data_IF_536311026879
#
_entry.id   IF_536311026879
#
_cell.length_a   1.000
_cell.length_b   1.000
_cell.length_c   1.000
_cell.angle_alpha   90.00
_cell.angle_beta   90.00
_cell.angle_gamma   90.00
#
_symmetry.space_group_name_H-M   'P 1'
#
loop_
_entity.id
_entity.type
_entity.pdbx_description
1 polymer ?
#
# COMPACT_ATOMS: atom_id res chain seq x y z
N UNK A 1 16.49 -51.20 1.03
CA UNK A 1 17.80 -50.38 0.97
C UNK A 1 17.82 -49.26 0.32
N UNK A 2 16.13 -48.85 -0.64
CA UNK A 2 16.67 -47.45 -1.61
C UNK A 2 15.91 -46.42 -1.01
N UNK A 3 15.50 -46.47 0.68
CA UNK A 3 14.68 -45.34 1.00
C UNK A 3 15.69 -44.32 1.52
N UNK A 4 17.08 -44.39 2.00
CA UNK A 4 18.29 -43.81 2.52
C UNK A 4 19.15 -42.73 1.64
N UNK A 5 18.95 -42.98 0.30
CA UNK A 5 19.42 -42.42 -0.66
C UNK A 5 18.39 -40.62 -0.90
N UNK A 6 17.45 -40.86 -0.51
CA UNK A 6 16.64 -39.64 -0.92
C UNK A 6 16.75 -38.79 0.55
N UNK A 7 17.24 -39.20 1.38
CA UNK A 7 16.87 -38.25 2.81
C UNK A 7 18.46 -37.66 2.50
N UNK A 8 19.47 -38.24 2.22
CA UNK A 8 20.86 -37.22 1.90
C UNK A 8 20.85 -36.40 0.85
N UNK A 9 20.33 -36.72 -0.47
CA UNK A 9 20.00 -35.82 -1.29
C UNK A 9 19.38 -34.50 -1.10
N UNK A 10 18.70 -34.46 -0.20
CA UNK A 10 17.08 -33.93 0.48
C UNK A 10 18.14 -33.09 1.43
N UNK A 11 18.93 -33.17 2.47
CA UNK A 11 19.67 -32.60 3.23
C UNK A 11 20.69 -32.07 2.77
N UNK A 12 21.45 -32.51 1.50
CA UNK A 12 22.55 -31.11 0.78
C UNK A 12 21.45 -30.51 -0.09
N UNK A 13 20.40 -30.92 -0.34
CA UNK A 13 19.78 -29.25 -1.65
C UNK A 13 19.12 -28.25 -0.57
N UNK A 14 18.90 -29.07 0.50
CA UNK A 14 17.93 -27.22 0.87
C UNK A 14 19.08 -26.24 1.16
N UNK A 15 20.10 -26.30 2.26
CA UNK A 15 20.62 -25.31 2.44
C UNK A 15 21.41 -24.46 1.22
N UNK A 16 21.46 -25.19 -0.17
CA UNK A 16 21.19 -25.08 -1.92
C UNK A 16 20.31 -24.02 -1.49
N UNK A 17 19.01 -24.34 -1.57
CA UNK A 17 17.97 -23.54 -1.96
C UNK A 17 18.29 -22.44 -0.69
N UNK A 18 18.05 -22.67 0.22
CA UNK A 18 17.98 -21.41 1.44
C UNK A 18 18.58 -20.06 1.00
N UNK A 19 20.10 -20.62 0.02
CA UNK A 19 21.50 -19.69 -0.30
C UNK A 19 20.89 -18.93 -1.24
N UNK A 20 20.33 -19.91 -2.35
CA UNK A 20 19.45 -18.92 -3.56
C UNK A 20 18.43 -17.86 -3.18
N UNK A 21 17.17 -18.55 -2.36
CA UNK A 21 16.32 -17.15 -1.95
C UNK A 21 16.81 -16.07 -1.23
N UNK A 22 17.96 -16.71 0.38
CA UNK A 22 18.77 -15.34 0.41
C UNK A 22 19.31 -14.65 -0.70
N UNK A 23 19.81 -14.85 -1.95
CA UNK A 23 20.42 -14.07 -2.50
C UNK A 23 19.34 -13.40 -3.60
N UNK A 24 17.83 -13.95 -3.81
CA UNK A 24 17.17 -13.46 -4.51
C UNK A 24 16.61 -12.40 -3.64
N UNK A 25 16.42 -12.48 -1.84
CA UNK A 25 16.12 -11.37 -0.98
C UNK A 25 17.10 -10.30 -0.79
N UNK A 26 18.08 -10.55 -1.05
CA UNK A 26 19.14 -9.47 -1.49
C UNK A 26 19.06 -8.57 -2.59
N UNK A 27 19.54 -9.85 -3.42
CA UNK A 27 19.18 -8.57 -4.73
C UNK A 27 17.79 -7.72 -4.50
N UNK A 28 16.65 -8.76 -4.60
CA UNK A 28 15.56 -7.55 -4.36
C UNK A 28 15.79 -6.24 -3.54
N UNK A 29 16.45 -6.43 -2.78
CA UNK A 29 16.51 -5.32 -1.43
C UNK A 29 17.76 -4.46 -2.12
N UNK A 30 18.84 -4.48 -3.22
CA UNK A 30 19.49 -3.74 -3.83
C UNK A 30 18.67 -3.10 -5.05
N UNK A 31 17.44 -3.60 -5.68
CA UNK A 31 17.06 -3.37 -6.38
C UNK A 31 15.88 -2.42 -6.08
N UNK A 32 14.97 -2.55 -5.14
CA UNK A 32 14.29 -1.91 -4.40
C UNK A 32 14.50 -1.44 -2.44
N UNK A 33 15.17 -0.30 -2.37
CA UNK A 33 16.30 -0.46 -1.35
C UNK A 33 14.35 -0.28 -0.18
N UNK A 34 14.43 -0.37 1.00
CA UNK A 34 13.74 -0.32 1.87
C UNK A 34 13.43 1.54 2.24
N UNK A 35 12.43 2.00 2.21
CA UNK A 35 12.09 3.48 2.18
C UNK A 35 12.03 3.66 3.63
N UNK A 36 12.98 4.32 4.14
CA UNK A 36 13.39 4.92 5.57
C UNK A 36 13.19 5.84 5.98
N UNK A 37 12.32 7.18 5.18
CA UNK A 37 12.10 8.42 5.20
C UNK A 37 11.51 9.17 4.13
N UNK A 38 10.45 10.31 4.49
CA UNK A 38 9.47 10.50 3.24
C UNK A 38 10.44 11.20 2.83
N UNK A 39 9.92 11.14 1.19
CA UNK A 39 10.65 12.33 0.18
C UNK A 39 10.13 13.44 0.46
N UNK A 40 10.61 14.11 0.56
CA UNK A 40 10.47 15.70 0.47
C UNK A 40 9.18 15.74 -0.59
N UNK A 41 9.17 15.41 -1.68
CA UNK A 41 8.54 15.71 -3.01
C UNK A 41 7.12 14.81 -2.61
N UNK A 42 6.97 14.09 -1.65
CA UNK A 42 5.79 12.98 -1.91
C UNK A 42 4.84 13.02 -0.74
N UNK A 43 4.01 12.76 -1.55
CA UNK A 43 2.00 13.19 -1.50
C UNK A 43 2.34 12.04 0.12
N UNK A 44 1.62 13.62 0.93
CA UNK A 44 1.62 12.91 2.30
C UNK A 44 0.69 14.25 3.15
N UNK A 45 -0.44 13.56 4.20
CA UNK A 45 -1.08 13.91 5.03
C UNK A 45 -1.14 13.74 6.48
N UNK A 46 -1.12 14.17 7.38
CA UNK A 46 -0.79 13.95 8.36
C UNK A 46 -2.14 14.39 9.61
N UNK A 47 -2.43 13.29 10.42
CA UNK A 47 -3.76 13.70 10.91
C UNK A 47 -3.94 14.99 11.73
N UNK A 48 -2.79 15.44 12.28
CA UNK A 48 -2.46 16.42 12.94
C UNK A 48 -2.66 18.01 12.14
N UNK A 49 -2.44 17.48 11.35
CA UNK A 49 -2.80 19.18 10.13
C UNK A 49 -4.29 19.39 9.80
N UNK A 50 -4.82 18.09 9.43
CA UNK A 50 -6.56 18.38 9.45
C UNK A 50 -6.72 19.25 10.37
N UNK A 51 -7.48 20.41 9.32
CA UNK A 51 -8.44 21.55 10.42
C UNK A 51 -9.84 20.91 11.52
N UNK A 52 -10.09 21.40 11.97
CA UNK A 52 -11.63 21.08 12.96
C UNK A 52 -12.25 21.69 11.83
N UNK A 53 -13.30 20.85 11.26
CA UNK A 53 -14.12 21.44 10.33
C UNK A 53 -15.24 20.47 9.98
N UNK A 54 -17.06 21.03 9.84
CA UNK A 54 -17.72 19.97 9.18
C UNK A 54 -17.47 19.05 8.04
N UNK A 55 -16.57 19.53 7.11
CA UNK A 55 -16.63 19.22 5.93
C UNK A 55 -15.62 17.79 5.64
N UNK A 56 -14.89 18.09 6.60
CA UNK A 56 -13.54 17.06 7.25
C UNK A 56 -14.31 15.74 8.32
N UNK A 57 -14.74 14.77 8.06
CA UNK A 57 -15.00 13.44 8.71
C UNK A 57 -14.17 12.29 9.25
N UNK A 58 -13.97 11.64 10.59
CA UNK A 58 -13.22 10.86 10.65
C UNK A 58 -14.38 9.45 11.04
N UNK A 59 -13.69 8.57 10.04
CA UNK A 59 -14.32 7.14 10.76
C UNK A 59 -13.67 7.47 12.27
N UNK A 60 -15.00 6.10 13.02
CA UNK A 60 -14.40 5.71 14.03
C UNK A 60 -13.98 4.16 13.94
N UNK A 61 -12.80 3.44 14.44
CA UNK A 61 -12.56 2.37 14.63
C UNK A 61 -12.68 1.87 15.27
N UNK A 62 -13.36 1.20 15.60
CA UNK A 62 -13.25 -0.11 16.79
C UNK A 62 -12.34 -1.39 16.76
N UNK A 63 -11.67 -0.66 18.00
CA UNK A 63 -10.99 -2.08 17.76
C UNK A 63 -11.63 -3.82 18.32
N UNK A 64 -10.82 -4.30 17.36
CA UNK A 64 -11.08 -5.74 16.93
C UNK A 64 -11.15 -6.67 17.92
N UNK A 65 -11.07 -6.35 19.86
CA UNK A 65 -11.31 -6.86 20.49
C UNK A 65 -12.85 -6.68 21.38
N UNK A 66 -13.23 -5.75 20.84
CA UNK A 66 -14.70 -4.68 21.00
C UNK A 66 -15.51 -5.40 20.15
N UNK A 67 -15.35 -5.72 18.74
CA UNK A 67 -16.67 -6.55 18.11
C UNK A 67 -16.97 -7.72 18.83
N UNK A 68 -18.52 -7.64 19.33
CA UNK A 68 -19.19 -8.25 19.69
C UNK A 68 -20.08 -8.73 18.55
N UNK A 69 -20.64 -10.27 17.97
CA UNK A 69 -20.90 -10.55 16.79
C UNK A 69 -22.27 -9.57 16.75
N UNK A 70 -22.64 -8.98 17.66
CA UNK A 70 -24.40 -8.26 17.48
C UNK A 70 -24.44 -6.56 16.85
N UNK A 71 -23.27 -6.10 16.65
CA UNK A 71 -23.16 -4.90 16.72
C UNK A 71 -23.99 -4.74 14.70
N UNK A 72 -24.35 -4.67 14.31
CA UNK A 72 -25.16 -4.20 13.12
C UNK A 72 -24.06 -3.46 12.47
N UNK A 73 -23.12 -3.70 11.77
CA UNK A 73 -22.22 -2.75 11.34
C UNK A 73 -23.34 -1.60 10.47
N UNK A 74 -22.77 0.01 11.01
CA UNK A 74 -23.58 0.34 10.38
C UNK A 74 -22.45 1.05 9.51
N UNK A 75 -22.90 0.98 7.90
CA UNK A 75 -22.54 0.67 6.97
C UNK A 75 -22.10 2.14 6.50
N UNK A 76 -22.59 3.17 7.56
CA UNK A 76 -22.21 4.99 7.39
C UNK A 76 -20.88 5.05 7.74
N UNK A 77 -20.47 4.35 8.30
CA UNK A 77 -19.23 4.61 9.49
C UNK A 77 -17.55 3.47 8.99
N UNK A 78 -17.80 3.12 7.72
CA UNK A 78 -16.75 2.35 6.79
C UNK A 78 -15.93 2.90 6.22
N UNK A 79 -15.29 4.09 6.48
CA UNK A 79 -14.36 4.68 6.39
C UNK A 79 -13.58 5.06 7.04
N UNK A 80 -11.97 5.71 6.67
CA UNK A 80 -11.10 6.41 7.44
C UNK A 80 -10.78 7.75 7.88
N UNK A 81 -11.71 8.40 6.41
CA UNK A 81 -11.19 10.05 6.38
C UNK A 81 -12.33 10.14 5.16
N UNK A 82 -13.32 10.92 5.29
CA UNK A 82 -14.33 11.75 4.00
C UNK A 82 -13.66 13.33 4.28
N UNK A 83 -13.74 13.84 3.04
CA UNK A 83 -13.70 15.77 3.06
C UNK A 83 -14.14 15.80 1.89
N UNK A 84 -15.51 16.21 2.21
CA UNK A 84 -16.23 17.76 1.19
C UNK A 84 -15.42 18.69 1.13
N UNK A 85 -16.25 19.35 -0.11
CA UNK A 85 -15.91 20.29 -0.58
C UNK A 85 -16.48 21.50 0.20
N UNK A 86 -15.73 22.18 1.12
CA UNK A 86 -16.29 23.37 1.95
C UNK A 86 -16.46 24.78 1.45
N UNK A 87 -17.60 25.35 1.48
CA UNK A 87 -18.57 26.76 1.04
C UNK A 87 -17.47 27.82 1.80
N UNK A 88 -16.82 28.70 0.88
CA UNK A 88 -15.81 29.41 1.22
C UNK A 88 -16.92 31.20 0.84
N UNK A 89 -16.49 31.68 2.23
CA UNK A 89 -17.14 32.89 2.09
C UNK A 89 -16.45 34.35 2.12
N UNK A 90 -16.83 35.08 1.13
CA UNK A 90 -16.01 36.64 0.85
C UNK A 90 -15.51 37.14 2.00
N UNK A 91 -14.72 38.25 2.11
CA UNK A 91 -14.52 38.60 3.28
C UNK A 91 -15.80 39.85 3.41
N UNK A 92 -16.17 40.41 4.37
CA UNK A 92 -16.72 41.04 4.96
C UNK A 92 -16.26 42.66 4.15
N UNK A 93 -17.20 43.45 3.48
CA UNK A 93 -16.63 44.41 2.45
C UNK A 93 -16.66 45.54 3.61
N UNK A 94 -15.57 46.34 3.74
CA UNK A 94 -15.55 47.80 4.62
C UNK A 94 -16.71 48.55 3.98
N UNK A 95 -17.00 49.26 5.04
CA UNK A 95 -17.93 50.80 4.72
C UNK A 95 -17.19 51.75 3.72
N UNK A 96 -17.70 52.12 3.04
CA UNK A 96 -17.18 53.18 1.73
C UNK A 96 -16.97 54.07 2.31
N UNK A 97 -16.37 54.73 3.31
CA UNK A 97 -15.94 55.84 4.19
C UNK A 97 -14.47 55.57 4.83
N UNK A 98 -14.64 54.37 4.96
CA UNK A 98 -12.85 53.42 5.21
C UNK A 98 -12.50 52.43 4.45
N UNK A 99 -12.74 52.56 3.64
CA UNK A 99 -12.49 51.57 2.04
C UNK A 99 -11.36 52.23 1.21
N UNK A 100 -11.00 53.46 1.03
CA UNK A 100 -10.74 54.28 0.62
C UNK A 100 -8.95 53.83 1.15
N UNK A 101 -9.26 54.29 2.54
CA UNK A 101 -7.97 54.29 3.48
C UNK A 101 -7.31 53.01 3.58
N UNK A 102 -7.72 51.70 3.98
CA UNK A 102 -7.41 50.49 3.75
C UNK A 102 -6.64 50.08 3.10
N UNK A 103 -4.88 49.66 3.19
CA UNK A 103 -4.14 49.16 2.37
C UNK A 103 -4.49 47.49 2.10
N UNK A 104 -4.26 47.21 0.81
CA UNK A 104 -4.45 45.89 0.26
C UNK A 104 -4.14 44.62 1.42
N UNK A 105 -4.68 43.64 1.17
CA UNK A 105 -4.58 42.54 1.85
C UNK A 105 -5.19 41.95 2.98
N UNK A 106 -6.16 43.05 3.59
CA UNK A 106 -6.99 42.55 4.47
C UNK A 106 -8.85 41.59 4.01
N UNK A 107 -8.56 41.84 2.82
CA UNK A 107 -9.21 40.83 1.58
C UNK A 107 -8.75 39.26 1.78
N UNK A 108 -7.39 38.92 2.38
CA UNK A 108 -6.84 37.40 2.80
C UNK A 108 -7.26 37.35 3.97
N UNK A 109 -7.72 35.87 4.52
CA UNK A 109 -7.71 35.42 5.86
C UNK A 109 -6.57 35.66 6.67
N UNK A 110 -5.25 35.56 5.85
CA UNK A 110 -4.19 35.52 7.27
C UNK A 110 -3.52 36.92 6.86
N UNK A 111 -4.50 37.91 6.25
CA UNK A 111 -3.83 39.19 6.21
C UNK A 111 -4.06 40.36 7.40
N UNK A 112 -3.28 41.42 7.21
CA UNK A 112 -3.25 42.29 7.76
C UNK A 112 -4.25 43.68 7.58
N UNK A 113 -5.11 44.04 8.45
CA UNK A 113 -5.77 45.30 8.35
C UNK A 113 -5.08 46.59 8.77
N UNK A 114 -4.52 47.15 7.44
CA UNK A 114 -3.85 48.04 8.17
C UNK A 114 -4.39 49.38 7.12
N UNK A 115 -4.21 50.82 8.15
CA UNK A 115 -5.08 52.27 7.37
C UNK A 115 -3.40 53.01 6.57
N UNK A 116 -3.70 53.49 5.28
CA UNK A 116 -2.35 54.08 4.51
C UNK A 116 -2.12 55.47 5.45
N UNK A 117 -0.63 55.94 5.32
CA UNK A 117 -0.31 56.63 5.72
C UNK A 117 -1.03 57.97 5.65
N UNK A 118 -0.87 59.07 6.33
CA UNK A 118 -1.91 60.65 5.49
C UNK A 118 -1.29 60.82 4.69
N UNK A 119 -1.82 61.25 3.88
CA UNK A 119 -1.34 61.75 2.65
C UNK A 119 -1.67 63.37 2.11
N UNK A 120 -0.80 63.85 1.57
CA UNK A 120 -0.56 65.61 0.97
C UNK A 120 -1.78 65.84 0.24
N UNK A 121 -2.39 66.29 -0.24
CA UNK A 121 -3.32 67.20 -1.41
C UNK A 121 -1.79 67.91 -1.91
N UNK A 122 -2.30 67.85 -3.13
CA UNK A 122 -1.35 68.83 -3.76
C UNK A 122 -1.64 70.55 -3.36
N UNK A 123 -2.50 70.75 -2.53
CA UNK A 123 -2.71 72.18 -1.94
C UNK A 123 -1.74 72.01 -0.75
N UNK A 124 -1.38 71.02 -0.27
CA UNK A 124 -0.34 70.87 1.16
C UNK A 124 -1.48 70.77 2.17
N UNK A 125 -2.51 70.16 2.41
CA UNK A 125 -3.59 70.06 3.11
C UNK A 125 -3.51 68.07 3.52
N UNK A 126 -2.59 67.90 4.44
CA UNK A 126 -2.44 66.53 5.32
C UNK A 126 -3.81 66.31 6.19
N UNK A 127 -4.29 65.35 5.46
CA UNK A 127 -5.48 64.47 5.89
C UNK A 127 -5.40 63.01 6.24
N UNK A 128 -5.52 63.32 7.79
CA UNK A 128 -5.46 62.38 8.44
C UNK A 128 -6.50 61.21 8.69
N UNK A 129 -6.64 60.08 8.93
CA UNK A 129 -7.64 59.31 9.55
C UNK A 129 -8.31 59.38 10.30
N UNK A 130 -7.41 59.85 11.26
CA UNK A 130 -8.27 60.19 12.88
C UNK A 130 -8.87 61.50 12.55
N UNK A 131 -8.71 62.22 12.00
CA UNK A 131 -9.67 63.54 11.83
C UNK A 131 -11.03 63.32 11.88
N UNK A 132 -11.30 62.14 11.57
CA UNK A 132 -12.94 61.80 11.74
C UNK A 132 -13.14 60.59 12.79
N UNK A 133 -14.15 61.03 13.82
CA UNK A 133 -13.97 60.06 15.22
C UNK A 133 -15.41 58.79 14.53
N UNK A 134 -15.73 59.00 13.48
CA UNK A 134 -16.67 58.18 12.41
C UNK A 134 -15.98 56.99 11.95
N UNK A 135 -14.83 57.26 11.37
CA UNK A 135 -14.18 56.72 10.77
C UNK A 135 -13.25 55.58 11.83
N UNK A 136 -12.92 56.34 13.01
CA UNK A 136 -12.46 55.10 14.17
C UNK A 136 -13.40 53.91 14.37
N UNK A 137 -14.77 54.72 14.86
CA UNK A 137 -15.98 53.53 15.12
C UNK A 137 -15.99 52.80 13.88
N UNK A 138 -16.49 52.97 13.09
CA UNK A 138 -16.41 52.14 11.66
C UNK A 138 -15.58 51.26 11.42
N UNK A 139 -14.19 51.28 11.55
CA UNK A 139 -13.46 50.31 11.13
C UNK A 139 -13.18 49.57 12.60
N UNK A 140 -13.65 50.07 13.89
CA UNK A 140 -13.03 48.64 14.80
C UNK A 140 -14.75 48.33 14.89
N UNK A 141 -15.58 49.04 14.13
CA UNK A 141 -16.99 47.93 13.91
C UNK A 141 -16.73 46.48 13.12
N UNK A 142 -16.02 47.21 11.79
CA UNK A 142 -15.52 46.08 10.79
C UNK A 142 -14.42 45.27 11.06
N UNK A 143 -13.45 45.87 11.91
CA UNK A 143 -12.64 44.88 12.42
C UNK A 143 -13.08 43.54 12.93
N UNK A 144 -13.70 44.06 14.39
CA UNK A 144 -14.52 43.23 14.49
C UNK A 144 -15.69 41.93 14.15
N UNK A 145 -16.38 42.07 12.99
CA UNK A 145 -17.03 41.32 11.91
C UNK A 145 -15.75 41.08 11.12
N UNK A 146 -14.43 41.37 10.85
CA UNK A 146 -13.58 40.87 10.26
C UNK A 146 -13.09 39.57 10.93
N UNK A 147 -13.13 39.94 12.35
CA UNK A 147 -12.27 38.55 12.82
C UNK A 147 -13.12 37.58 13.10
N UNK A 148 -14.45 37.83 13.34
CA UNK A 148 -15.59 36.81 13.68
C UNK A 148 -15.53 35.92 11.84
N UNK A 149 -15.43 36.37 10.86
CA UNK A 149 -15.12 36.04 9.46
C UNK A 149 -13.93 35.14 9.42
N UNK A 150 -12.68 35.40 9.92
CA UNK A 150 -11.44 35.09 10.04
C UNK A 150 -11.14 33.64 10.57
N UNK A 151 -11.89 33.51 12.00
CA UNK A 151 -12.22 32.41 12.74
C UNK A 151 -12.81 31.31 12.27
N UNK A 152 -14.49 31.96 11.27
CA UNK A 152 -15.07 30.36 10.74
C UNK A 152 -14.02 30.17 9.23
N UNK A 153 -13.49 31.34 8.41
CA UNK A 153 -12.88 30.90 6.93
C UNK A 153 -11.75 30.30 7.14
N UNK A 154 -11.06 30.54 7.94
CA UNK A 154 -9.84 30.00 8.23
C UNK A 154 -9.50 28.20 8.30
N UNK A 155 -10.27 27.51 8.91
CA UNK A 155 -10.59 26.13 8.89
C UNK A 155 -11.30 25.80 7.31
N UNK A 156 -11.83 26.50 7.35
CA UNK A 156 -13.02 26.61 5.46
C UNK A 156 -11.98 26.00 4.88
N UNK A 157 -10.89 27.31 4.45
CA UNK A 157 -9.89 27.33 3.43
C UNK A 157 -8.83 26.22 3.85
N UNK A 158 -8.39 25.72 5.02
CA UNK A 158 -7.47 24.75 4.84
C UNK A 158 -8.13 23.54 4.54
N UNK A 159 -9.25 23.63 5.00
CA UNK A 159 -10.08 22.18 4.46
C UNK A 159 -10.52 22.36 2.92
N UNK A 160 -10.55 23.26 1.93
CA UNK A 160 -10.46 23.31 0.64
C UNK A 160 -8.95 23.00 0.23
N UNK A 161 -8.08 23.20 0.95
CA UNK A 161 -7.09 23.24 0.01
C UNK A 161 -6.48 21.69 0.51
N UNK A 162 -6.97 20.92 1.66
CA UNK A 162 -6.76 19.27 1.51
C UNK A 162 -7.62 18.78 0.57
N UNK A 163 -8.87 19.30 0.07
CA UNK A 163 -9.86 18.84 -0.84
C UNK A 163 -9.30 18.46 -2.06
N UNK A 164 -8.24 20.27 -2.63
CA UNK A 164 -7.52 19.82 -3.48
C UNK A 164 -6.65 19.28 -4.13
N UNK A 165 -5.85 19.11 -2.61
CA UNK A 165 -4.98 17.66 -2.36
C UNK A 165 -5.14 16.51 -3.15
N UNK A 166 -6.19 16.36 -2.23
CA UNK A 166 -7.28 14.52 -2.82
C UNK A 166 -7.25 15.25 -4.21
N UNK A 167 -7.92 15.91 -4.59
CA UNK A 167 -8.57 15.97 -6.15
C UNK A 167 -7.23 15.72 -7.25
N UNK A 168 -5.79 16.88 -6.96
CA UNK A 168 -4.84 16.64 -7.56
C UNK A 168 -4.22 14.79 -7.43
N UNK A 169 -4.08 14.21 -6.22
CA UNK A 169 -4.34 12.74 -5.98
C UNK A 169 -4.52 12.12 -6.66
N UNK A 170 -6.11 12.36 -6.78
CA UNK A 170 -7.03 11.53 -8.03
C UNK A 170 -6.83 11.21 -9.46
N UNK A 171 -6.04 12.53 -9.84
CA UNK A 171 -5.94 12.70 -11.09
C UNK A 171 -4.83 12.19 -11.55
N UNK A 172 -3.44 12.10 -10.09
CA UNK A 172 -2.65 11.28 -10.27
C UNK A 172 -2.95 9.69 -10.42
N UNK A 173 -3.63 8.75 -9.71
CA UNK A 173 -3.79 7.72 -9.90
C UNK A 173 -4.57 6.78 -10.85
N UNK A 174 -5.45 8.04 -11.18
CA UNK A 174 -5.90 7.76 -13.06
C UNK A 174 -5.26 7.36 -13.69
N UNK A 175 -3.84 8.37 -13.72
CA UNK A 175 -2.42 7.99 -14.87
C UNK A 175 -1.78 6.77 -14.56
N UNK A 176 -1.21 6.65 -12.99
CA UNK A 176 -0.31 5.71 -12.95
C UNK A 176 -0.97 4.52 -11.45
N UNK A 177 -1.80 4.38 -11.40
CA UNK A 177 -2.51 3.58 -10.68
C UNK A 177 -2.07 2.26 -10.48
N UNK A 178 -0.95 1.75 -11.58
CA UNK A 178 -0.14 0.29 -11.40
C UNK A 178 0.94 0.60 -10.71
N UNK A 179 1.49 1.58 -10.49
CA UNK A 179 2.70 2.05 -10.26
C UNK A 179 2.85 2.78 -8.51
N UNK A 180 1.51 2.94 -7.92
CA UNK A 180 1.25 3.19 -7.17
C UNK A 180 0.10 3.35 -5.82
N UNK A 181 0.32 3.36 -4.31
CA UNK A 181 -0.44 3.01 -3.79
C UNK A 181 -0.55 3.83 -2.76
N UNK A 182 -1.44 4.03 -2.20
CA UNK A 182 -2.32 4.96 -0.92
C UNK A 182 -1.87 3.92 0.50
N UNK A 183 -1.44 4.72 1.66
CA UNK A 183 -1.08 3.75 2.53
C UNK A 183 -1.31 4.95 3.82
N UNK A 184 -2.32 4.13 5.11
CA UNK A 184 -2.14 4.43 6.36
C UNK A 184 -0.97 4.25 6.67
N UNK A 185 -0.20 5.31 7.65
CA UNK A 185 0.68 4.47 8.19
C UNK A 185 0.71 5.14 9.76
N UNK A 186 1.20 4.54 11.06
CA UNK A 186 1.07 4.83 12.20
C UNK A 186 2.76 4.15 12.57
N UNK A 187 2.83 4.99 13.92
CA UNK A 187 4.10 4.04 15.20
C UNK A 187 5.08 4.86 13.88
N UNK A 188 5.14 6.20 14.01
CA UNK A 188 6.38 6.97 13.05
C UNK A 188 7.63 6.74 14.14
N UNK A 189 8.61 5.47 13.58
CA UNK A 189 10.03 5.85 14.22
C UNK A 189 10.63 6.31 13.57
N UNK A 190 11.62 7.17 14.90
CA UNK A 190 12.41 8.02 14.70
C UNK A 190 14.03 7.13 15.11
N UNK A 191 15.03 7.28 14.86
CA UNK A 191 16.40 6.69 14.86
C UNK A 191 17.23 7.07 14.33
N UNK A 192 18.17 7.88 14.87
CA UNK A 192 19.51 7.92 14.45
C UNK A 192 20.84 6.44 14.37
N UNK A 193 20.99 5.96 13.82
CA UNK A 193 22.12 4.82 14.25
C UNK A 193 23.21 4.63 14.23
N UNK A 194 23.90 4.15 14.95
CA UNK A 194 25.68 4.51 15.13
C UNK A 194 26.14 4.75 13.35
N UNK A 195 25.66 4.07 12.36
CA UNK A 195 26.05 4.20 11.10
C UNK A 195 25.68 5.54 10.51
N UNK A 196 25.21 6.31 11.00
CA UNK A 196 25.08 7.28 10.73
C UNK A 196 23.50 7.34 10.02
N UNK A 197 22.50 6.76 9.70
CA UNK A 197 21.25 6.53 8.91
C UNK A 197 20.14 7.09 10.08
N UNK A 198 19.46 7.99 9.52
CA UNK A 198 18.51 8.77 10.06
C UNK A 198 17.43 7.59 8.97
N UNK A 199 16.85 7.27 10.30
CA UNK A 199 15.11 6.47 10.17
C UNK A 199 13.92 7.45 10.68
N UNK A 200 13.13 7.45 9.75
CA UNK A 200 11.95 8.30 10.08
C UNK A 200 10.42 8.16 9.64
N UNK A 201 9.90 6.98 9.46
CA UNK A 201 9.08 6.05 8.86
C UNK A 201 7.74 5.48 9.53
N UNK A 202 6.79 5.80 9.55
CA UNK A 202 5.48 4.68 10.06
C UNK A 202 5.91 3.41 9.75
N UNK A 203 5.94 2.40 11.12
CA UNK A 203 5.85 1.28 10.93
C UNK A 203 5.08 0.17 10.61
N UNK A 204 3.82 0.57 11.09
CA UNK A 204 2.31 -0.03 11.12
C UNK A 204 1.49 0.34 9.56
N UNK A 205 1.29 -0.14 8.85
CA UNK A 205 1.11 0.21 7.24
C UNK A 205 -0.38 -0.54 6.89
N UNK A 206 -1.13 0.13 6.55
CA UNK A 206 -2.46 0.13 6.27
C UNK A 206 -2.95 0.58 4.54
N UNK A 207 -3.17 -0.08 3.59
CA UNK A 207 -3.46 0.08 2.39
C UNK A 207 -5.15 0.63 2.25
N UNK A 208 -5.08 2.05 1.65
CA UNK A 208 -6.57 2.36 1.20
C UNK A 208 -6.60 2.70 -0.16
N UNK A 209 -8.01 2.87 -0.35
CA UNK A 209 -8.72 3.61 -1.94
C UNK A 209 -9.30 4.25 -1.47
N UNK A 210 -9.17 5.37 -2.44
CA UNK A 210 -9.44 6.59 -2.64
C UNK A 210 -10.79 6.71 -3.79
N UNK A 211 -12.16 7.24 -2.79
CA UNK A 211 -13.15 6.87 -3.87
C UNK A 211 -13.79 8.64 -3.78
N UNK A 212 -14.55 8.89 -5.20
CA UNK A 212 -14.93 10.00 -5.36
C UNK A 212 -16.12 10.03 -5.94
N UNK A 213 -17.46 10.94 -4.70
CA UNK A 213 -18.19 11.04 -5.63
C UNK A 213 -18.42 12.38 -6.38
N UNK A 214 -18.77 12.46 -7.75
CA UNK A 214 -19.04 13.80 -8.23
C UNK A 214 -20.26 14.29 -7.83
N UNK A 215 -21.64 13.91 -7.57
CA UNK A 215 -22.57 14.50 -7.10
C UNK A 215 -22.85 15.06 -5.87
N UNK A 216 -22.05 14.54 -4.84
CA UNK A 216 -21.73 15.46 -3.54
C UNK A 216 -20.21 15.22 -3.82
N UNK A 217 -19.47 16.19 -3.91
CA UNK A 217 -18.21 16.53 -4.46
C UNK A 217 -17.13 16.11 -3.03
N UNK A 218 -17.53 15.24 -2.76
CA UNK A 218 -16.71 14.24 -1.40
C UNK A 218 -15.81 13.16 -1.85
N UNK A 219 -14.45 13.24 -1.16
CA UNK A 219 -13.66 12.22 -1.20
C UNK A 219 -14.14 11.43 -0.09
N UNK A 220 -13.82 9.89 0.25
CA UNK A 220 -13.69 9.04 0.67
C UNK A 220 -12.56 8.01 0.62
N UNK A 221 -11.83 7.83 2.01
CA UNK A 221 -10.58 7.22 1.96
C UNK A 221 -11.44 5.82 2.74
N UNK A 222 -11.35 4.60 2.28
CA UNK A 222 -11.45 3.14 2.48
C UNK A 222 -10.39 2.56 2.36
N UNK A 223 -10.88 1.33 3.60
CA UNK A 223 -9.62 0.59 3.64
C UNK A 223 -10.09 -0.19 2.33
N UNK A 224 -8.91 -1.28 1.87
CA UNK A 224 -8.85 -2.21 0.96
C UNK A 224 -8.96 -3.67 1.26
N UNK A 225 -9.67 -3.98 2.71
CA UNK A 225 -10.11 -5.23 3.21
C UNK A 225 -8.84 -5.86 3.50
N UNK A 226 -7.66 -5.67 2.99
CA UNK A 226 -6.46 -6.16 3.37
C UNK A 226 -5.70 -6.11 4.71
N UNK A 227 -4.83 -7.08 5.54
CA UNK A 227 -4.56 -7.05 7.12
C UNK A 227 -3.76 -5.79 6.64
N UNK A 228 -2.98 -5.06 7.95
CA UNK A 228 -2.02 -3.90 7.76
C UNK A 228 -0.92 -4.86 7.95
N UNK A 229 0.00 -4.37 7.35
CA UNK A 229 1.58 -4.58 7.27
C UNK A 229 2.20 -4.34 8.58
N UNK A 230 3.47 -4.75 8.82
CA UNK A 230 4.27 -4.33 9.69
C UNK A 230 5.52 -4.62 9.02
N UNK A 231 5.76 -3.22 8.56
CA UNK A 231 7.10 -2.90 7.66
C UNK A 231 8.18 -3.21 7.93
N UNK A 232 8.50 -4.13 8.46
CA UNK A 232 10.18 -4.92 8.79
C UNK A 232 11.26 -4.27 8.09
N UNK A 233 11.16 -3.67 6.65
CA UNK A 233 12.18 -3.75 5.91
C UNK A 233 13.17 -2.69 6.54
N UNK A 234 12.92 -1.37 6.96
CA UNK A 234 12.95 -0.69 7.54
C UNK A 234 14.68 -1.32 8.64
N UNK A 235 14.11 -2.63 9.44
CA UNK A 235 15.49 -2.78 10.46
C UNK A 235 16.07 -3.59 9.82
N UNK A 236 16.20 -4.42 8.27
CA UNK A 236 16.69 -5.58 8.23
C UNK A 236 18.32 -4.85 7.70
N UNK A 237 18.85 -3.93 7.65
CA UNK A 237 20.19 -3.43 7.32
C UNK A 237 20.63 -2.61 8.69
N UNK A 238 19.76 -2.87 9.66
CA UNK A 238 20.54 -2.04 11.03
C UNK A 238 21.32 -3.47 12.33
N UNK A 239 22.44 -3.02 12.05
CA UNK A 239 23.48 -4.12 12.63
C UNK A 239 23.13 -4.22 13.89
N UNK A 240 22.88 -3.25 14.78
CA UNK A 240 21.95 -3.04 16.12
C UNK A 240 20.69 -3.86 16.51
N UNK A 241 20.32 -4.18 15.39
CA UNK A 241 18.62 -4.80 15.59
C UNK A 241 18.96 -6.30 15.20
N UNK A 242 18.10 -7.15 16.36
CA UNK A 242 18.62 -8.50 16.46
C UNK A 242 16.86 -9.11 15.79
N UNK A 243 17.47 -9.67 14.77
CA UNK A 243 16.53 -10.30 13.59
C UNK A 243 15.74 -11.31 14.61
N UNK A 244 15.77 -11.71 15.44
CA UNK A 244 14.99 -13.14 15.85
C UNK A 244 14.09 -11.63 16.78
N UNK A 245 14.36 -10.85 17.40
CA UNK A 245 13.23 -10.23 17.99
C UNK A 245 12.26 -9.58 16.96
N UNK A 246 12.40 -9.13 15.67
CA UNK A 246 11.70 -8.61 14.60
C UNK A 246 10.85 -9.94 14.24
N UNK A 247 11.64 -10.63 13.96
CA UNK A 247 10.66 -12.20 14.15
C UNK A 247 8.96 -12.40 15.06
N UNK A 248 9.39 -11.70 16.27
CA UNK A 248 8.66 -11.78 17.20
C UNK A 248 7.87 -10.83 17.17
N UNK A 249 8.64 -9.59 16.93
CA UNK A 249 7.19 -8.67 16.60
C UNK A 249 6.39 -8.80 15.42
N UNK A 250 6.51 -9.38 14.09
CA UNK A 250 6.09 -9.71 13.50
C UNK A 250 5.04 -10.68 13.55
N UNK A 251 5.01 -11.87 14.27
CA UNK A 251 4.55 -13.07 15.14
C UNK A 251 2.92 -11.95 15.84
N UNK A 252 3.31 -11.41 16.83
CA UNK A 252 2.93 -10.25 17.55
C UNK A 252 2.06 -9.86 16.76
N UNK A 253 2.26 -8.96 15.35
CA UNK A 253 1.08 -8.52 14.40
C UNK A 253 0.46 -9.45 14.15
N UNK A 254 1.24 -10.37 13.59
CA UNK A 254 0.03 -11.29 12.65
C UNK A 254 -1.09 -12.03 13.60
N UNK A 255 -0.70 -12.19 15.00
CA UNK A 255 -2.15 -12.65 15.84
C UNK A 255 -3.00 -11.65 16.19
N UNK A 256 -2.39 -10.09 16.40
CA UNK A 256 -3.14 -9.22 17.00
C UNK A 256 -4.13 -8.60 15.89
N UNK A 257 -3.90 -8.53 14.80
CA UNK A 257 -4.29 -7.53 13.51
C UNK A 257 -4.43 -6.13 13.90
N UNK A 258 -3.69 -5.39 14.58
CA UNK A 258 -3.48 -4.55 15.12
C UNK A 258 -3.41 -3.37 13.71
N UNK A 259 -4.64 -1.95 14.29
CA UNK A 259 -4.93 -1.09 13.20
C UNK A 259 -4.07 0.17 13.35
N UNK A 260 -3.67 0.85 12.39
CA UNK A 260 -2.80 2.00 12.72
C UNK A 260 -3.65 3.20 13.29
N UNK A 261 -5.04 3.32 13.25
CA UNK A 261 -5.99 4.42 13.76
C UNK A 261 -6.07 3.52 15.33
N UNK A 262 -5.95 2.27 16.02
CA UNK A 262 -6.56 1.81 16.89
C UNK A 262 -6.19 2.57 18.22
N UNK A 263 -6.66 1.80 19.14
CA UNK A 263 -6.85 2.37 20.23
C UNK A 263 -5.49 1.88 21.26
N UNK A 264 -5.68 1.78 22.59
CA UNK A 264 -4.10 1.77 23.51
C UNK A 264 -3.62 -0.06 23.09
N UNK A 265 -4.23 -1.18 22.50
CA UNK A 265 -3.35 -2.03 22.27
C UNK A 265 -2.51 -1.89 21.24
N UNK A 266 -2.84 -0.84 19.95
CA UNK A 266 -1.73 -0.40 18.96
C UNK A 266 -0.75 0.20 19.45
N UNK A 267 -0.83 1.30 20.63
CA UNK A 267 -0.21 1.78 21.42
C UNK A 267 1.04 0.86 21.96
N UNK A 268 0.28 -0.08 22.46
CA UNK A 268 1.16 -1.62 23.81
C UNK A 268 2.29 -2.34 22.55
N UNK A 269 1.25 -2.75 21.53
CA UNK A 269 2.22 -2.93 20.42
C UNK A 269 3.51 -2.16 19.63
N UNK A 270 3.10 -1.33 19.58
CA UNK A 270 4.72 -0.23 19.55
C UNK A 270 5.24 -0.12 20.48
N UNK A 271 5.20 -0.23 21.92
CA UNK A 271 5.98 -0.04 23.24
C UNK A 271 6.52 -1.08 23.27
N UNK A 272 5.98 -2.44 23.15
CA UNK A 272 7.07 -3.99 22.89
C UNK A 272 8.41 -3.75 21.70
N UNK A 273 7.75 -3.34 20.40
CA UNK A 273 8.28 -2.97 19.25
C UNK A 273 9.75 -2.32 19.86
N UNK A 274 9.83 -1.12 20.44
CA UNK A 274 10.53 -0.16 20.41
C UNK A 274 11.74 -0.87 21.92
N UNK A 275 11.05 -1.49 22.69
CA UNK A 275 11.46 -2.48 23.64
C UNK A 275 12.35 -3.76 23.16
N UNK A 276 11.78 -3.97 22.34
CA UNK A 276 12.91 -5.34 21.26
C UNK A 276 13.90 -4.43 20.32
N UNK A 277 14.06 -3.59 20.12
CA UNK A 277 14.71 -3.17 19.28
C UNK A 277 16.11 -2.46 19.73
N UNK A 278 15.47 -1.84 21.38
CA UNK A 278 16.87 -1.72 22.46
C UNK A 278 16.21 -1.88 23.43
N UNK A 279 17.42 -1.72 24.71
CA UNK A 279 16.87 -1.79 25.86
C UNK A 279 16.43 -0.28 26.11
N UNK A 280 17.25 0.76 26.29
CA UNK A 280 16.44 2.50 25.50
C UNK A 280 15.00 2.72 24.67
N UNK A 281 14.59 1.71 24.12
CA UNK A 281 13.47 1.94 23.26
C UNK A 281 12.22 2.98 23.75
N UNK A 282 11.65 3.90 23.41
CA UNK A 282 11.25 5.07 23.62
C UNK A 282 9.60 5.08 22.91
N UNK A 283 8.76 4.63 23.70
CA UNK A 283 7.20 5.34 22.96
C UNK A 283 7.18 6.57 23.59
N UNK A 284 6.97 7.59 22.69
CA UNK A 284 6.94 8.91 23.32
C UNK A 284 5.61 9.50 22.79
N UNK A 285 4.85 10.26 23.64
CA UNK A 285 3.62 10.28 23.82
C UNK A 285 3.17 11.84 23.24
N UNK A 286 4.22 12.64 22.96
CA UNK A 286 3.94 13.84 22.64
C UNK A 286 5.47 14.48 21.80
N UNK A 287 5.65 14.57 20.38
CA UNK A 287 6.38 15.98 19.93
C UNK A 287 7.94 14.79 19.52
N UNK A 288 7.59 14.35 18.70
CA UNK A 288 8.80 13.27 18.48
C UNK A 288 9.71 14.04 18.10
N UNK A 289 11.35 14.22 18.92
CA UNK A 289 12.46 14.75 18.95
C UNK A 289 13.38 14.84 17.44
N UNK A 290 13.73 15.95 17.05
CA UNK A 290 14.30 16.18 15.95
C UNK A 290 15.62 14.94 15.67
N UNK A 291 16.53 14.41 16.48
CA UNK A 291 17.24 13.58 16.88
C UNK A 291 16.75 12.86 17.86
N UNK A 292 17.20 11.46 17.72
CA UNK A 292 17.13 10.19 18.71
C UNK A 292 18.12 9.38 18.76
N UNK A 293 18.96 9.09 19.47
CA UNK A 293 19.91 8.16 19.06
C UNK A 293 19.85 6.93 19.91
N UNK A 294 18.65 6.71 20.21
CA UNK A 294 17.94 5.24 20.35
C UNK A 294 16.87 5.20 19.65
N UNK A 295 15.89 3.90 19.14
CA UNK A 295 15.09 4.08 18.65
C UNK A 295 13.53 4.49 19.64
N UNK A 296 12.91 5.67 18.94
CA UNK A 296 12.05 6.16 19.43
C UNK A 296 10.70 6.02 18.70
N UNK A 297 9.21 5.47 19.25
CA UNK A 297 8.60 5.72 17.92
C UNK A 297 7.47 6.81 18.83
N UNK A 298 6.21 7.50 18.00
CA UNK A 298 5.35 7.82 18.53
C UNK A 298 3.97 7.34 17.67
N UNK A 299 2.76 7.87 18.23
CA UNK A 299 1.61 7.48 17.32
C UNK A 299 1.38 8.85 16.64
N UNK A 300 1.78 8.67 15.27
CA UNK A 300 1.69 9.71 14.37
C UNK A 300 1.11 9.70 13.06
N UNK A 301 -0.35 9.52 12.96
CA UNK A 301 -1.11 8.54 11.88
C UNK A 301 -0.82 9.39 10.18
N UNK A 302 -0.44 8.94 9.58
CA UNK A 302 -0.29 9.61 8.07
C UNK A 302 -0.91 9.02 7.18
N UNK A 303 -1.54 9.96 6.46
CA UNK A 303 -1.82 8.99 4.63
C UNK A 303 -0.77 9.49 3.60
N UNK A 304 0.04 8.50 2.86
CA UNK A 304 1.27 8.75 2.21
C UNK A 304 0.90 7.91 1.16
N UNK A 305 1.51 8.43 -0.05
CA UNK A 305 2.21 8.02 -1.39
C UNK A 305 3.05 6.94 -1.36
N UNK A 306 2.97 5.86 -1.94
CA UNK A 306 4.62 4.89 -2.48
C UNK A 306 4.49 4.12 -3.72
N UNK A 307 5.69 3.62 -4.09
CA UNK A 307 4.89 2.81 -5.07
C UNK A 307 5.19 1.55 -4.75
N UNK A 308 4.26 0.97 -5.72
CA UNK A 308 3.75 -0.09 -5.31
C UNK A 308 4.83 -1.29 -5.53
N UNK A 309 5.26 -2.14 -4.41
CA UNK A 309 6.31 -3.02 -4.18
C UNK A 309 5.32 -4.40 -4.49
N UNK A 310 6.11 -5.12 -5.45
CA UNK A 310 5.29 -6.22 -5.94
C UNK A 310 4.89 -7.50 -5.01
N UNK A 311 5.17 -7.18 -3.46
CA UNK A 311 5.35 -8.26 -2.75
C UNK A 311 6.08 -9.18 -2.66
N UNK A 312 6.86 -9.16 -3.56
CA UNK A 312 8.01 -10.25 -3.87
C UNK A 312 9.05 -10.21 -2.70
N UNK A 313 9.19 -9.76 -1.76
CA UNK A 313 10.33 -9.49 -0.64
C UNK A 313 9.28 -10.23 0.42
N UNK A 314 8.43 -10.14 0.91
CA UNK A 314 7.43 -10.65 1.81
C UNK A 314 7.05 -12.30 1.57
N UNK A 315 7.09 -12.40 0.29
CA UNK A 315 6.94 -13.79 -0.30
C UNK A 315 8.05 -14.72 -0.43
N UNK A 316 9.65 -14.64 -0.51
CA UNK A 316 10.28 -14.73 -0.33
C UNK A 316 10.81 -14.93 0.97
N UNK A 317 10.65 -13.67 1.99
CA UNK A 317 10.61 -14.14 3.38
C UNK A 317 9.90 -15.36 3.99
N UNK A 318 8.69 -15.57 3.66
CA UNK A 318 7.72 -16.81 4.09
C UNK A 318 8.00 -17.74 3.25
N UNK A 319 8.66 -17.89 2.34
CA UNK A 319 9.32 -18.99 1.89
C UNK A 319 10.47 -19.27 2.53
N UNK A 320 11.85 -18.51 2.97
CA UNK A 320 12.67 -18.97 3.85
C UNK A 320 12.08 -19.09 5.30
N UNK A 321 11.20 -18.72 5.46
CA UNK A 321 10.13 -19.34 6.88
C UNK A 321 9.80 -20.50 7.15
N UNK A 322 9.81 -21.33 5.86
CA UNK A 322 8.78 -22.39 5.82
C UNK A 322 9.37 -23.39 5.28
N UNK A 323 10.65 -23.10 4.32
CA UNK A 323 11.51 -24.08 3.68
C UNK A 323 12.34 -24.74 4.84
N UNK A 324 12.74 -24.49 6.07
CA UNK A 324 13.09 -25.40 7.26
C UNK A 324 12.13 -26.33 7.62
N UNK A 325 10.96 -25.71 7.65
CA UNK A 325 9.89 -27.02 8.50
C UNK A 325 9.04 -28.28 7.36
N UNK A 326 9.20 -28.13 6.21
CA UNK A 326 9.22 -29.01 5.05
C UNK A 326 9.51 -29.98 5.18
N UNK A 327 8.98 -31.35 5.14
CA UNK A 327 9.48 -32.47 4.99
C UNK A 327 10.23 -33.04 3.79
N UNK A 328 9.26 -32.85 2.95
CA UNK A 328 9.91 -32.47 1.29
C UNK A 328 9.50 -31.73 0.03
N UNK A 329 10.92 -31.32 -0.34
CA UNK A 329 10.89 -30.16 -0.93
C UNK A 329 10.27 -30.78 -2.48
N UNK A 330 9.48 -29.60 -2.92
CA UNK A 330 9.10 -29.43 -4.87
C UNK A 330 10.32 -29.66 -5.48
N UNK A 331 9.38 -31.10 -6.52
CA UNK A 331 10.71 -31.34 -7.48
C UNK A 331 11.98 -30.16 -8.40
N UNK A 332 10.50 -29.52 -8.85
CA UNK A 332 10.86 -27.98 -9.49
C UNK A 332 11.81 -27.06 -8.34
N UNK A 333 11.83 -26.95 -7.21
CA UNK A 333 13.05 -26.82 -6.61
C UNK A 333 14.63 -27.51 -6.49
N UNK A 334 14.26 -28.49 -6.50
CA UNK A 334 15.13 -29.84 -6.27
C UNK A 334 16.24 -29.54 -8.03
N UNK A 335 15.39 -29.42 -8.99
CA UNK A 335 15.80 -29.22 -10.34
C UNK A 335 16.89 -28.21 -10.36
N UNK A 336 16.30 -27.12 -9.95
CA UNK A 336 16.55 -25.68 -10.13
C UNK A 336 18.20 -25.77 -9.18
N UNK A 337 18.75 -26.86 -8.23
CA UNK A 337 20.27 -26.69 -7.78
C UNK A 337 20.71 -27.56 -8.43
N UNK A 338 20.31 -28.71 -9.14
CA UNK A 338 21.12 -29.37 -10.14
C UNK A 338 21.68 -30.26 -9.93
N UNK A 339 20.81 -30.97 -8.63
CA UNK A 339 21.09 -31.84 -7.70
C UNK A 339 20.56 -33.53 -8.69
N UNK A 340 19.49 -33.45 -9.21
CA UNK A 340 19.37 -34.73 -10.25
C UNK A 340 20.36 -35.10 -10.95
N UNK A 341 20.74 -36.05 -10.75
CA UNK A 341 21.56 -36.93 -11.62
C UNK A 341 21.43 -36.88 -13.01
N UNK A 342 21.92 -36.94 -13.84
CA UNK A 342 21.71 -37.20 -15.26
C UNK A 342 20.87 -38.36 -15.58
N UNK A 343 19.90 -38.50 -15.65
CA UNK A 343 18.73 -39.97 -15.74
C UNK A 343 17.51 -39.77 -16.69
N UNK A 344 17.09 -39.61 -17.71
CA UNK A 344 16.43 -40.02 -18.71
C UNK A 344 16.77 -39.59 -20.17
N UNK A 345 17.99 -39.77 -20.69
CA UNK A 345 18.13 -39.95 -21.77
C UNK A 345 18.14 -40.90 -22.77
N UNK A 346 17.47 -41.87 -21.83
CA UNK A 346 18.05 -43.52 -22.05
C UNK A 346 16.45 -44.08 -22.74
N UNK A 347 15.29 -43.44 -22.33
CA UNK A 347 14.23 -43.42 -22.54
C UNK A 347 13.32 -42.99 -23.69
N UNK A 348 14.09 -42.16 -24.17
CA UNK A 348 13.39 -41.62 -25.75
C UNK A 348 13.90 -41.93 -26.49
N UNK A 349 14.99 -43.42 -27.02
CA UNK A 349 14.72 -43.72 -28.36
C UNK A 349 13.84 -45.10 -28.45
N UNK A 350 13.41 -45.68 -27.19
CA UNK A 350 12.45 -47.16 -27.38
C UNK A 350 11.23 -46.56 -27.65
N UNK A 351 10.80 -45.47 -27.10
CA UNK A 351 9.25 -44.76 -27.62
C UNK A 351 9.10 -43.94 -29.24
N UNK A 352 10.20 -43.33 -29.45
CA UNK A 352 9.59 -42.82 -30.81
C UNK A 352 9.35 -43.92 -32.16
N UNK A 353 9.40 -45.32 -32.04
CA UNK A 353 9.16 -46.21 -32.34
C UNK A 353 8.14 -46.98 -32.53
N UNK A 354 7.11 -46.66 -31.40
CA UNK A 354 6.24 -47.23 -31.20
C UNK A 354 4.90 -46.07 -31.89
N UNK A 355 5.26 -44.75 -31.88
CA UNK A 355 4.29 -43.38 -31.62
C UNK A 355 3.93 -43.00 -33.25
N UNK A 356 5.00 -43.92 -34.39
CA UNK A 356 4.64 -43.28 -35.88
C UNK A 356 3.05 -43.87 -36.27
N UNK A 357 2.44 -44.82 -35.55
CA UNK A 357 1.22 -45.74 -35.72
C UNK A 357 -0.34 -45.41 -35.69
N UNK A 358 -0.59 -43.96 -34.89
CA UNK A 358 -1.51 -43.17 -34.96
C UNK A 358 -2.33 -42.19 -35.90
N UNK A 359 -2.92 -42.71 -36.58
CA UNK A 359 -3.54 -41.91 -37.70
C UNK A 359 -4.10 -40.71 -37.52
N UNK A 360 -4.41 -39.95 -36.29
CA UNK A 360 -5.17 -38.85 -36.36
C UNK A 360 -4.90 -37.93 -35.42
N UNK A 361 -3.51 -37.84 -34.65
CA UNK A 361 -3.28 -37.43 -33.64
C UNK A 361 -3.82 -37.25 -32.38
N UNK A 362 -4.80 -37.64 -32.42
CA UNK A 362 -5.53 -37.78 -31.16
C UNK A 362 -5.31 -38.73 -30.18
N UNK A 363 -4.71 -38.25 -28.70
CA UNK A 363 -4.81 -39.35 -28.00
C UNK A 363 -5.91 -39.48 -27.00
N UNK A 364 -6.48 -40.62 -26.93
CA UNK A 364 -7.11 -40.94 -26.05
C UNK A 364 -7.38 -40.74 -24.48
N UNK A 365 -5.96 -40.43 -23.72
CA UNK A 365 -5.88 -39.88 -22.79
C UNK A 365 -5.87 -38.33 -22.11
N UNK A 366 -6.21 -37.85 -23.05
CA UNK A 366 -5.52 -36.11 -22.93
C UNK A 366 -6.68 -35.12 -23.34
N UNK A 367 -7.68 -35.21 -22.26
CA UNK A 367 -9.03 -34.43 -22.62
C UNK A 367 -9.08 -32.96 -22.57
N UNK A 368 -8.87 -32.29 -23.64
CA UNK A 368 -8.71 -30.95 -23.87
C UNK A 368 -10.24 -30.51 -24.28
N UNK A 369 -10.51 -29.15 -24.19
CA UNK A 369 -11.85 -28.88 -23.95
C UNK A 369 -11.85 -27.69 -25.19
N UNK A 370 -11.36 -27.88 -26.10
CA UNK A 370 -11.08 -27.33 -27.10
C UNK A 370 -10.41 -27.46 -28.05
N UNK A 371 -10.31 -27.64 -29.16
CA UNK A 371 -9.52 -27.97 -30.31
C UNK A 371 -7.87 -27.33 -30.16
N UNK A 372 -7.01 -28.60 -29.92
CA UNK A 372 -5.69 -28.34 -29.47
C UNK A 372 -4.55 -28.37 -30.84
N UNK A 373 -3.65 -28.22 -31.19
CA UNK A 373 -2.83 -27.97 -32.21
C UNK A 373 -1.65 -28.71 -31.48
N UNK A 374 -1.13 -29.42 -32.09
CA UNK A 374 0.29 -30.47 -32.33
C UNK A 374 0.92 -30.23 -31.12
N UNK A 375 1.58 -28.61 -31.64
CA UNK A 375 2.53 -27.98 -30.17
C UNK A 375 1.79 -28.35 -28.82
N UNK A 376 -0.07 -27.67 -28.54
CA UNK A 376 -0.22 -27.45 -27.63
C UNK A 376 -0.58 -29.24 -26.99
N UNK A 377 -0.45 -30.19 -27.69
CA UNK A 377 -0.52 -31.93 -27.21
C UNK A 377 0.84 -32.01 -26.80
N UNK A 378 1.99 -31.75 -27.66
CA UNK A 378 3.18 -31.66 -26.98
C UNK A 378 3.20 -31.13 -25.76
N UNK A 379 2.75 -30.11 -25.27
CA UNK A 379 2.90 -29.56 -23.99
C UNK A 379 2.47 -30.29 -22.90
N UNK A 380 0.75 -30.53 -23.20
CA UNK A 380 0.42 -31.37 -22.51
C UNK A 380 1.36 -32.93 -22.41
N UNK A 381 2.15 -33.71 -23.01
CA UNK A 381 2.85 -34.77 -22.66
C UNK A 381 3.84 -34.88 -21.88
N UNK A 382 4.31 -33.44 -22.72
CA UNK A 382 6.22 -33.08 -21.97
C UNK A 382 5.30 -32.80 -20.31
N UNK A 383 4.03 -32.08 -20.21
CA UNK A 383 3.87 -31.79 -18.72
C UNK A 383 3.21 -33.35 -17.80
N UNK A 384 2.91 -34.18 -18.77
CA UNK A 384 2.62 -35.82 -17.87
C UNK A 384 3.95 -36.40 -17.60
N UNK A 385 4.73 -36.54 -18.26
CA UNK A 385 6.11 -37.23 -18.42
C UNK A 385 7.19 -36.01 -17.45
N UNK A 386 7.22 -34.46 -17.30
CA UNK A 386 8.31 -34.20 -16.91
C UNK A 386 7.09 -33.08 -15.40
N UNK A 387 7.84 -33.28 -14.64
CA UNK A 387 6.71 -32.02 -13.57
C UNK A 387 6.62 -30.91 -13.50
N UNK A 388 7.62 -30.12 -15.04
CA UNK A 388 7.09 -28.77 -15.00
C UNK A 388 7.74 -28.51 -16.66
N UNK A 389 6.81 -27.87 -17.36
CA UNK A 389 7.28 -27.24 -18.35
C UNK A 389 7.12 -26.27 -18.60
N UNK A 390 8.00 -25.37 -19.47
CA UNK A 390 8.04 -23.88 -19.97
C UNK A 390 7.63 -23.72 -21.46
N UNK A 391 6.64 -23.27 -21.19
CA UNK A 391 5.92 -22.48 -22.75
C UNK A 391 6.06 -20.95 -23.01
N UNK A 392 7.09 -21.00 -24.13
CA UNK A 392 6.96 -19.50 -24.59
C UNK A 392 6.69 -19.76 -25.74
N UNK A 393 6.00 -18.37 -26.48
CA UNK A 393 5.02 -18.57 -27.44
C UNK A 393 5.04 -16.48 -28.02
N UNK A 394 5.39 -16.42 -29.65
CA UNK A 394 4.89 -14.94 -30.05
C UNK A 394 3.75 -14.62 -28.98
N UNK A 395 3.36 -12.77 -29.03
CA UNK A 395 1.96 -12.72 -28.79
C UNK A 395 1.03 -12.85 -29.62
N UNK A 396 0.10 -13.35 -29.14
CA UNK A 396 -1.05 -13.55 -30.02
C UNK A 396 -1.21 -15.19 -30.57
N UNK A 397 -0.27 -16.13 -30.07
CA UNK A 397 -0.31 -17.54 -30.43
C UNK A 397 -0.97 -18.85 -30.12
N UNK A 398 -1.83 -17.84 -28.58
CA UNK A 398 -3.27 -18.67 -27.71
C UNK A 398 -2.65 -19.17 -26.36
N UNK A 399 -1.27 -18.62 -26.56
CA UNK A 399 -1.32 -19.03 -24.66
C UNK A 399 -2.22 -19.53 -23.86
N UNK A 400 -3.32 -18.78 -23.86
CA UNK A 400 -4.25 -18.55 -23.15
C UNK A 400 -5.22 -19.99 -23.33
N UNK A 401 -5.38 -19.90 -24.62
CA UNK A 401 -6.15 -21.74 -24.91
C UNK A 401 -5.78 -22.49 -24.25
N UNK A 402 -4.01 -22.50 -24.42
CA UNK A 402 -3.17 -23.57 -24.30
C UNK A 402 -3.19 -24.05 -22.55
N UNK A 403 -3.55 -22.63 -21.60
CA UNK A 403 -3.40 -22.62 -20.28
C UNK A 403 -4.63 -23.24 -20.12
N UNK A 404 -5.73 -23.00 -20.63
CA UNK A 404 -7.70 -23.30 -20.59
C UNK A 404 -7.25 -24.73 -20.89
N UNK A 405 -7.04 -25.50 -21.98
CA UNK A 405 -6.84 -26.76 -22.55
C UNK A 405 -6.00 -27.22 -21.50
N UNK A 406 -4.84 -26.67 -20.67
CA UNK A 406 -4.09 -27.64 -19.93
C UNK A 406 -4.44 -27.48 -18.57
N UNK A 407 -5.54 -26.57 -17.89
CA UNK A 407 -6.39 -26.97 -16.76
C UNK A 407 -7.55 -27.57 -17.35
N UNK A 408 -7.94 -27.80 -17.77
CA UNK A 408 -8.79 -28.60 -18.70
C UNK A 408 -8.74 -30.20 -18.40
N UNK A 409 -7.43 -30.56 -19.02
CA UNK A 409 -7.28 -31.86 -18.52
C UNK A 409 -6.48 -32.43 -17.45
N UNK A 410 -5.89 -31.58 -16.04
CA UNK A 410 -5.23 -31.36 -15.02
C UNK A 410 -6.63 -31.83 -14.19
N UNK A 411 -7.76 -30.91 -14.37
CA UNK A 411 -9.11 -31.20 -13.68
C UNK A 411 -9.52 -32.54 -13.98
N UNK A 412 -9.98 -33.25 -15.13
CA UNK A 412 -10.41 -34.43 -15.27
C UNK A 412 -9.86 -35.38 -14.87
N UNK A 413 -8.61 -35.01 -14.50
CA UNK A 413 -7.78 -36.30 -13.63
C UNK A 413 -7.82 -36.14 -12.30
N UNK A 414 -8.53 -35.35 -11.82
CA UNK A 414 -9.11 -35.29 -10.48
C UNK A 414 -7.65 -34.31 -9.61
N UNK A 415 -7.08 -33.53 -9.91
CA UNK A 415 -6.07 -32.98 -9.55
C UNK A 415 -6.70 -31.48 -9.56
N UNK A 416 -6.04 -30.93 -8.21
CA UNK A 416 -6.50 -30.02 -7.91
C UNK A 416 -5.73 -28.72 -8.37
N UNK A 417 -5.91 -27.83 -8.35
CA UNK A 417 -4.94 -26.30 -9.27
C UNK A 417 -5.16 -24.97 -8.53
N UNK A 418 -3.89 -24.19 -8.63
CA UNK A 418 -4.66 -22.58 -8.25
C UNK A 418 -3.72 -21.84 -9.50
N UNK A 419 -4.18 -21.02 -10.34
CA UNK A 419 -3.37 -20.54 -10.96
C UNK A 419 -3.54 -18.98 -11.00
N UNK A 420 -1.86 -18.80 -11.07
CA UNK A 420 -2.03 -17.14 -10.71
C UNK A 420 -1.93 -16.67 -11.99
N UNK A 421 -1.50 -15.20 -12.33
CA UNK A 421 -1.27 -14.80 -13.65
C UNK A 421 -0.82 -13.15 -13.36
N UNK A 422 0.17 -12.86 -13.74
CA UNK A 422 1.00 -11.37 -13.70
C UNK A 422 0.56 -11.07 -15.34
N UNK A 423 -0.56 -10.20 -15.39
CA UNK A 423 -1.01 -8.92 -16.13
C UNK A 423 -2.42 -8.60 -16.70
N UNK A 424 -2.48 -7.86 -16.18
CA UNK A 424 -4.31 -6.94 -16.68
C UNK A 424 -4.14 -6.07 -17.60
N UNK A 425 -4.11 -6.38 -19.20
CA UNK A 425 -4.60 -6.15 -20.27
C UNK A 425 -5.38 -7.50 -21.61
N UNK A 426 -6.49 -6.61 -21.88
CA UNK A 426 -7.64 -7.54 -22.63
C UNK A 426 -8.22 -8.56 -21.93
N UNK A 427 -9.69 -8.34 -20.97
CA UNK A 427 -10.64 -9.18 -21.11
C UNK A 427 -11.68 -8.50 -21.94
N UNK A 428 -12.12 -9.10 -22.64
CA UNK A 428 -13.06 -8.64 -23.86
C UNK A 428 -12.88 -10.03 -24.60
N UNK A 429 -14.11 -10.57 -24.80
CA UNK A 429 -14.28 -11.71 -25.08
C UNK A 429 -13.85 -12.98 -24.80
N UNK A 430 -14.44 -14.28 -23.91
CA UNK A 430 -15.04 -15.19 -23.74
C UNK A 430 -16.20 -15.12 -23.48
N UNK A 431 -17.63 -16.33 -24.15
CA UNK A 431 -18.76 -16.40 -23.99
C UNK A 431 -18.96 -17.64 -22.62
N UNK A 432 -20.66 -17.01 -22.40
CA UNK A 432 -20.70 -17.86 -21.00
C UNK A 432 -21.26 -19.07 -21.87
N UNK A 433 -20.66 -20.34 -21.89
CA UNK A 433 -20.65 -21.60 -21.97
C UNK A 433 -20.29 -22.65 -21.11
N UNK A 434 -20.38 -22.50 -19.64
CA UNK A 434 -19.56 -23.55 -19.08
C UNK A 434 -20.84 -23.74 -17.75
N UNK A 435 -21.73 -23.16 -17.84
CA UNK A 435 -22.96 -23.49 -16.59
C UNK A 435 -23.49 -24.41 -17.33
N UNK A 436 -23.70 -25.85 -16.49
CA UNK A 436 -24.70 -26.96 -17.37
C UNK A 436 -23.95 -27.98 -16.95
N UNK A 437 -23.71 -28.58 -15.52
CA UNK A 437 -23.57 -30.22 -15.82
C UNK A 437 -22.85 -30.33 -14.50
N UNK A 438 -23.14 -30.39 -13.14
CA UNK A 438 -23.38 -31.64 -12.66
C UNK A 438 -24.15 -31.05 -11.32
N UNK A 439 -25.59 -31.84 -10.96
CA UNK A 439 -26.02 -32.49 -10.21
C UNK A 439 -26.37 -33.94 -10.26
N UNK A 440 -25.63 -34.46 -9.32
CA UNK A 440 -26.14 -35.96 -9.23
C UNK A 440 -25.60 -36.43 -8.52
#
# INVERSE_FOLDING_TARGET
>A
MKLASGSEAQEQTRPKIIQIFRYLQALNQIRNPPQRNFDPQAWTLWFHDLPIHPCIRHGIIIDTTLRTDTETIDNDNDFILKVSRPRLVDPPQPPKEIRSWLQEGWEQVDGSVAVKPPVADSNGVVTRFEDNPQRLFLLEEWKAKRAAWVETERPARRTMAIFEKLYALQGQFERESERLELMLGDGRIRWRTHEGFLLDYPVLLLRLQLLFDPKIPEFTLIETGQPSEFYTAIFQSIAEVNASAIGRCRDDHEQGEWHPLGGEETTSFFRRLVSQLSPYGELIEQGLPEKTTVPSIARDPVIFVRPRTLGIGTALESILEILPQIAHLPYSLISLVGITGTSNERQDTLTAQQMLDAPNGEDEHILLSKPANAEQLEIARRLERNNAVLVQGPPGTGKTHTIANLIGHLLAQGKSQSSARAARKSCGAAPASMRQHSRR
#
